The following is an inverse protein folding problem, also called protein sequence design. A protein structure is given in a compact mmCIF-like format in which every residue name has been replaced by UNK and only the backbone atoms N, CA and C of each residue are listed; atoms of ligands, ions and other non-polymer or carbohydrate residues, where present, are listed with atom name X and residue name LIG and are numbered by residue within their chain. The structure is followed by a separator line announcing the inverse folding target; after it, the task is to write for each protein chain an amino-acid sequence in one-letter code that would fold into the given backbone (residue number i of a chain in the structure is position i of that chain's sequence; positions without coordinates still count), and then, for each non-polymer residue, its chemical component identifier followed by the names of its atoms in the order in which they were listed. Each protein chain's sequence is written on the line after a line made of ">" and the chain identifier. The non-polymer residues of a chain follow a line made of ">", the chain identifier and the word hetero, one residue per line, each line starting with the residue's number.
data_IF_741748233273
#
_entry.id   IF_741748233273
#
_cell.length_a   1.000
_cell.length_b   1.000
_cell.length_c   1.000
_cell.angle_alpha   90.00
_cell.angle_beta   90.00
_cell.angle_gamma   90.00
#
_symmetry.space_group_name_H-M   'P 1'
#
loop_
_entity.id
_entity.type
_entity.pdbx_description
1 polymer ?
#
# COMPACT_ATOMS: atom_id res chain seq x y z
N UNK A 1 40.04 15.94 -27.11
CA UNK A 1 40.10 14.66 -27.30
C UNK A 1 39.55 13.56 -26.16
N UNK A 2 38.43 13.36 -26.24
CA UNK A 2 37.85 12.00 -26.33
C UNK A 2 38.17 11.09 -26.10
N UNK A 3 37.22 10.50 -24.67
CA UNK A 3 36.29 9.26 -25.28
C UNK A 3 35.27 8.95 -24.72
N UNK A 4 34.56 8.49 -25.56
CA UNK A 4 33.29 7.94 -24.67
C UNK A 4 33.24 6.45 -24.57
N UNK A 5 31.73 5.89 -24.13
CA UNK A 5 31.55 5.00 -23.55
C UNK A 5 32.20 4.01 -23.07
N UNK A 6 31.71 3.43 -21.70
CA UNK A 6 31.69 1.85 -21.27
C UNK A 6 30.42 1.78 -20.25
N UNK A 7 29.43 1.42 -20.85
CA UNK A 7 28.59 0.93 -20.15
C UNK A 7 28.51 -0.26 -19.51
N UNK A 8 28.19 0.21 -18.23
CA UNK A 8 27.84 -0.73 -16.82
C UNK A 8 26.92 -2.01 -17.11
N UNK A 9 26.79 -3.17 -17.20
CA UNK A 9 25.90 -4.08 -16.97
C UNK A 9 25.09 -3.96 -15.95
N UNK A 10 23.96 -4.51 -15.94
CA UNK A 10 22.79 -5.49 -14.83
C UNK A 10 23.50 -5.29 -13.68
N UNK A 11 21.90 -5.75 -13.34
CA UNK A 11 21.29 -6.14 -11.80
C UNK A 11 19.98 -6.96 -12.74
N UNK A 12 20.29 -8.36 -12.84
CA UNK A 12 19.14 -9.52 -12.97
C UNK A 12 18.05 -9.50 -12.28
N UNK A 13 16.90 -8.34 -12.70
CA UNK A 13 16.02 -7.97 -11.55
C UNK A 13 14.75 -9.46 -11.61
N UNK A 14 14.63 -9.77 -10.68
CA UNK A 14 14.10 -10.55 -10.18
C UNK A 14 12.52 -9.54 -10.01
N UNK A 15 11.48 -9.62 -10.26
CA UNK A 15 10.16 -8.86 -10.14
C UNK A 15 10.60 -8.23 -8.19
N UNK A 16 10.70 -7.02 -8.40
CA UNK A 16 10.98 -6.15 -7.25
C UNK A 16 10.09 -7.05 -6.41
N UNK A 17 10.04 -7.48 -5.02
CA UNK A 17 8.98 -7.07 -3.83
C UNK A 17 8.93 -6.41 -3.49
N UNK A 18 7.41 -5.66 -3.52
CA UNK A 18 6.76 -4.74 -3.15
C UNK A 18 6.73 -4.44 -1.74
N UNK A 19 7.34 -3.11 -0.85
CA UNK A 19 8.12 -2.73 0.18
C UNK A 19 6.68 -1.94 0.72
N UNK A 20 7.37 -1.83 2.14
CA UNK A 20 6.45 -0.81 3.11
C UNK A 20 6.12 0.25 2.75
N UNK A 21 7.33 0.90 2.34
CA UNK A 21 6.71 2.13 1.75
C UNK A 21 6.02 2.78 0.55
N UNK A 22 6.13 1.78 -0.24
CA UNK A 22 4.98 1.60 -1.61
C UNK A 22 4.06 1.38 -1.11
N UNK A 23 3.41 0.63 0.17
CA UNK A 23 2.17 0.63 0.57
C UNK A 23 1.72 2.00 1.50
N UNK A 24 2.41 2.83 2.32
CA UNK A 24 2.41 3.59 3.18
C UNK A 24 2.34 4.60 2.31
N UNK A 25 2.61 5.07 0.83
CA UNK A 25 2.76 6.07 -0.22
C UNK A 25 1.48 5.92 -0.55
N UNK A 26 1.00 5.02 -1.55
CA UNK A 26 -0.49 5.03 -1.90
C UNK A 26 -1.87 4.70 -0.67
N UNK A 27 -1.04 4.55 0.20
CA UNK A 27 -2.48 4.43 1.36
C UNK A 27 -2.76 6.04 1.69
N UNK A 28 -1.47 6.35 1.77
CA UNK A 28 -1.37 8.50 2.14
C UNK A 28 -2.12 8.99 1.38
N UNK A 29 -1.61 8.91 -0.41
CA UNK A 29 -2.40 9.11 -1.33
C UNK A 29 -3.69 9.01 -1.46
N UNK A 30 -4.19 8.00 -1.24
CA UNK A 30 -5.52 7.73 -0.94
C UNK A 30 -6.26 8.70 0.28
N UNK A 31 -6.22 8.74 1.34
CA UNK A 31 -5.94 9.21 2.52
C UNK A 31 -6.59 11.04 2.42
N UNK A 32 -5.46 11.35 1.30
CA UNK A 32 -5.52 12.55 1.12
C UNK A 32 -6.26 13.35 -0.07
N UNK A 33 -6.69 12.40 -0.51
CA UNK A 33 -7.42 12.66 -1.93
C UNK A 33 -8.53 12.83 -1.27
N UNK A 34 -9.13 11.35 -0.19
CA UNK A 34 -10.81 11.89 0.22
C UNK A 34 -10.37 12.76 0.87
N UNK A 35 -9.44 12.94 2.15
CA UNK A 35 -9.65 14.42 2.87
C UNK A 35 -10.09 15.74 1.89
N UNK A 36 -9.09 16.20 1.05
CA UNK A 36 -9.73 16.99 0.17
C UNK A 36 -10.87 17.14 -0.67
N UNK A 37 -11.48 15.83 -0.81
CA UNK A 37 -12.60 15.48 -1.52
C UNK A 37 -13.59 16.10 -0.24
N UNK A 38 -13.31 16.38 0.76
CA UNK A 38 -14.64 16.82 1.96
C UNK A 38 -15.04 15.20 2.55
N UNK A 39 -14.73 14.64 2.49
CA UNK A 39 -15.23 13.15 2.62
C UNK A 39 -14.84 13.08 4.34
N UNK A 40 -15.76 12.33 4.93
CA UNK A 40 -15.72 12.35 6.40
C UNK A 40 -14.86 11.06 6.65
N UNK A 41 -15.10 10.20 5.84
CA UNK A 41 -14.19 8.92 5.61
C UNK A 41 -14.05 8.70 4.35
N UNK A 42 -12.94 7.42 4.77
CA UNK A 42 -12.68 6.45 3.37
C UNK A 42 -12.72 4.84 3.63
N UNK A 43 -12.95 4.13 2.89
CA UNK A 43 -12.86 2.71 3.31
C UNK A 43 -11.85 2.02 2.42
N UNK A 44 -10.98 1.26 2.89
CA UNK A 44 -9.87 1.13 2.66
C UNK A 44 -9.69 -0.57 2.62
N UNK A 45 -10.01 -1.35 1.32
CA UNK A 45 -9.65 -2.68 1.62
C UNK A 45 -8.17 -3.02 0.75
N UNK A 46 -7.63 -3.88 1.56
CA UNK A 46 -6.02 -4.68 1.71
C UNK A 46 -5.79 -5.22 0.12
N UNK A 47 -6.92 -5.98 -0.39
CA UNK A 47 -6.75 -6.31 -1.73
C UNK A 47 -6.53 -5.20 -2.92
N UNK A 48 -7.67 -3.88 -2.67
CA UNK A 48 -6.90 -3.07 -3.48
C UNK A 48 -6.01 -2.02 -3.49
N UNK A 49 -5.99 -2.12 -1.52
CA UNK A 49 -4.47 -1.01 -2.00
C UNK A 49 -3.21 -1.46 -2.24
N UNK A 50 -3.40 -2.69 -2.12
CA UNK A 50 -2.46 -3.89 -2.72
C UNK A 50 -2.80 -3.83 -4.52
N UNK A 51 -3.35 -3.96 -5.27
CA UNK A 51 -3.75 -3.53 -6.76
C UNK A 51 -3.18 -2.54 -6.81
N UNK A 52 -3.59 -1.53 -6.40
CA UNK A 52 -3.37 -0.11 -6.95
C UNK A 52 -1.34 0.25 -6.56
N UNK A 53 -0.49 -0.54 -5.46
CA UNK A 53 0.76 -0.52 -5.50
C UNK A 53 1.07 -1.50 -6.43
N UNK A 54 0.60 -2.53 -6.99
CA UNK A 54 0.73 -3.23 -7.92
C UNK A 54 -0.06 -4.43 -8.32
N UNK A 55 0.35 -5.46 -9.38
CA UNK A 55 -0.70 -6.25 -9.85
C UNK A 55 -1.01 -7.43 -8.61
N UNK A 56 -2.07 -7.49 -8.56
CA UNK A 56 -2.83 -8.18 -7.04
C UNK A 56 -3.67 -9.67 -7.56
N UNK A 57 -3.12 -10.92 -7.71
CA UNK A 57 -1.91 -11.23 -6.61
C UNK A 57 -0.76 -10.92 -6.86
N UNK A 58 0.45 -10.14 -6.41
CA UNK A 58 1.65 -10.05 -7.48
C UNK A 58 2.39 -11.54 -7.19
N UNK A 59 3.48 -11.42 -8.28
CA UNK A 59 4.44 -12.62 -7.38
C UNK A 59 5.02 -11.88 -6.23
N UNK A 60 4.65 -12.38 -5.29
CA UNK A 60 5.67 -12.31 -3.95
C UNK A 60 4.43 -12.27 -2.70
N UNK A 61 4.13 -12.51 -1.78
CA UNK A 61 3.60 -12.59 -0.06
C UNK A 61 3.56 -11.37 0.60
N UNK A 62 3.49 -10.06 -0.24
CA UNK A 62 3.46 -8.63 0.23
C UNK A 62 2.37 -8.46 1.17
N UNK A 63 1.33 -9.32 0.93
CA UNK A 63 -0.11 -8.89 1.41
C UNK A 63 0.31 -9.20 3.43
N UNK A 64 0.89 -9.23 3.78
CA UNK A 64 1.03 -9.34 5.54
C UNK A 64 1.66 -7.70 5.48
N UNK A 65 2.33 -7.64 4.53
CA UNK A 65 2.93 -6.28 5.03
C UNK A 65 2.01 -5.09 4.49
N UNK A 66 0.96 -5.22 3.60
CA UNK A 66 -0.23 -4.61 3.53
C UNK A 66 -0.87 -4.54 4.48
N UNK A 67 -1.38 -5.17 4.94
CA UNK A 67 -2.21 -5.29 6.12
C UNK A 67 -1.25 -4.72 7.87
N UNK A 68 -0.12 -5.04 7.90
CA UNK A 68 0.07 -4.12 8.73
C UNK A 68 0.98 -2.60 8.38
N UNK A 69 1.15 -2.32 7.28
CA UNK A 69 0.39 -0.83 7.47
C UNK A 69 -0.63 0.14 7.33
N UNK A 70 -1.67 -0.77 6.99
CA UNK A 70 -2.93 -0.41 7.57
C UNK A 70 -3.61 0.13 8.81
N UNK A 71 -2.90 -0.66 9.65
CA UNK A 71 -2.80 -1.09 11.27
C UNK A 71 -1.90 0.02 11.66
N UNK A 72 -0.68 0.02 11.18
CA UNK A 72 0.34 1.48 11.64
C UNK A 72 -0.34 2.63 11.17
N UNK A 73 -0.77 2.46 10.17
CA UNK A 73 -1.61 3.92 9.96
C UNK A 73 -2.85 4.08 10.46
N UNK A 74 -3.47 3.29 11.18
CA UNK A 74 -4.49 3.52 12.06
C UNK A 74 -4.37 4.93 12.75
N UNK A 75 -5.46 6.08 13.16
CA UNK A 75 -5.76 6.85 14.26
C UNK A 75 -6.42 6.35 15.20
N UNK A 76 -6.75 7.24 16.21
CA UNK A 76 -7.98 7.25 17.43
C UNK A 76 -9.25 7.51 16.60
N UNK A 77 -10.15 6.63 16.55
CA UNK A 77 -11.24 7.07 15.85
C UNK A 77 -11.56 6.29 14.41
N UNK A 78 -10.58 5.86 14.21
CA UNK A 78 -10.85 4.94 12.58
C UNK A 78 -11.04 3.02 13.10
N UNK A 79 -11.64 2.84 12.27
CA UNK A 79 -12.32 1.46 12.79
C UNK A 79 -12.16 0.26 11.47
N UNK A 80 -12.07 -1.16 12.14
CA UNK A 80 -11.97 -2.12 11.18
C UNK A 80 -13.10 -2.68 11.15
N UNK A 81 -13.74 -2.60 9.88
CA UNK A 81 -15.00 -2.87 9.34
C UNK A 81 -15.16 -4.80 8.76
N UNK A 82 -13.54 -4.96 9.08
CA UNK A 82 -13.65 -6.39 8.58
C UNK A 82 -12.04 -6.89 8.74
N UNK A 83 -12.29 -8.11 9.37
CA UNK A 83 -11.00 -8.65 9.12
C UNK A 83 -10.87 -9.97 9.14
N UNK A 84 -10.12 -11.00 8.26
CA UNK A 84 -10.08 -11.50 7.56
C UNK A 84 -9.31 -13.10 9.12
N UNK A 85 -9.64 -14.16 9.10
CA UNK A 85 -9.47 -15.11 9.94
C UNK A 85 -7.74 -15.21 10.03
N UNK A 86 -7.11 -15.03 10.85
CA UNK A 86 -5.70 -14.51 11.37
C UNK A 86 -5.33 -13.36 11.13
N UNK A 87 -6.13 -12.16 11.62
CA UNK A 87 -5.61 -10.68 11.28
C UNK A 87 -5.49 -10.48 9.75
N UNK A 88 -4.55 -10.58 9.18
CA UNK A 88 -3.79 -10.36 8.01
C UNK A 88 -4.72 -10.97 6.94
N UNK A 89 -5.31 -10.59 5.85
CA UNK A 89 -5.22 -11.08 4.75
C UNK A 89 -6.09 -10.10 3.78
N UNK A 90 -6.34 -10.39 2.76
CA UNK A 90 -7.33 -9.35 1.28
C UNK A 90 -8.16 -9.06 1.54
N UNK A 91 -9.29 -9.63 2.57
CA UNK A 91 -10.06 -9.32 3.34
C UNK A 91 -10.50 -8.01 3.87
N UNK A 92 -9.10 -7.57 4.70
CA UNK A 92 -9.11 -6.36 5.81
C UNK A 92 -9.48 -5.45 5.11
N UNK A 93 -11.07 -4.79 5.93
CA UNK A 93 -11.36 -3.35 6.02
C UNK A 93 -10.84 -2.15 6.61
N UNK A 94 -10.53 -1.01 6.46
CA UNK A 94 -10.49 -0.32 7.40
C UNK A 94 -11.07 0.90 6.71
N UNK A 95 -11.61 1.39 7.80
CA UNK A 95 -12.20 2.32 7.49
C UNK A 95 -11.84 3.84 8.42
N UNK A 96 -10.85 4.58 7.51
CA UNK A 96 -10.32 5.26 7.88
C UNK A 96 -10.93 7.48 8.24
N UNK A 97 -11.11 7.79 9.88
CA UNK A 97 -11.82 8.55 9.62
C UNK A 97 -11.45 10.12 9.37
N UNK A 98 -12.11 11.24 9.04
CA UNK A 98 -11.46 12.72 9.16
C UNK A 98 -12.37 13.64 9.95
N UNK A 99 -11.50 15.09 9.97
CA UNK A 99 -10.09 15.12 10.07
C UNK A 99 -9.35 14.07 11.21
N UNK A 100 -7.93 14.01 10.80
CA UNK A 100 -7.00 12.94 10.83
C UNK A 100 -5.42 13.85 11.08
#
# INVERSE_FOLDING_TARGET
>A
MKNDATVRPQANQAPARLSKGDFVTVLRKQLQEAAKAGETSVDIRAANLHTEVGVYPARGHSMPTCCTVMYEEMQPGDEILLTPPGGKGPTLLVRYKFPR
#
